data_IF_168969472486
#
_entry.id   IF_168969472486
#
_cell.length_a   1.000
_cell.length_b   1.000
_cell.length_c   1.000
_cell.angle_alpha   90.00
_cell.angle_beta   90.00
_cell.angle_gamma   90.00
#
_symmetry.space_group_name_H-M   'P 1'
#
loop_
_entity.id
_entity.type
_entity.pdbx_description
1 polymer ?
#
# COMPACT_ATOMS: atom_id res chain seq x y z
N UNK A 1 -2.05 -47.94 -15.80
CA UNK A 1 -0.38 -47.43 -15.28
C UNK A 1 -1.18 -45.34 -16.04
N UNK A 2 -1.00 -45.31 -14.94
CA UNK A 2 -2.08 -43.57 -14.89
C UNK A 2 -1.16 -42.97 -14.30
N UNK A 3 0.21 -41.79 -15.36
CA UNK A 3 0.52 -40.90 -14.85
C UNK A 3 0.58 -40.12 -14.20
N UNK A 4 1.15 -40.38 -12.95
CA UNK A 4 0.70 -38.90 -11.74
C UNK A 4 1.85 -37.74 -12.83
N UNK A 5 1.22 -36.97 -13.12
CA UNK A 5 1.48 -35.88 -13.66
C UNK A 5 1.80 -34.88 -12.34
N UNK A 6 3.13 -34.56 -12.39
CA UNK A 6 3.83 -33.53 -11.19
C UNK A 6 2.81 -32.32 -11.20
N UNK A 7 2.38 -32.31 -9.73
CA UNK A 7 1.30 -30.97 -9.38
C UNK A 7 1.68 -29.86 -9.66
N UNK A 8 1.01 -29.26 -10.79
CA UNK A 8 1.28 -27.71 -10.79
C UNK A 8 0.62 -26.80 -10.18
N UNK A 9 1.20 -26.43 -9.07
CA UNK A 9 0.48 -25.61 -8.47
C UNK A 9 -0.77 -24.83 -8.59
N UNK A 10 -1.85 -24.83 -8.42
CA UNK A 10 -2.97 -23.86 -9.09
C UNK A 10 -2.87 -22.94 -9.42
N UNK A 11 -2.93 -22.08 -9.67
CA UNK A 11 -2.81 -20.37 -9.60
C UNK A 11 -4.44 -20.04 -8.94
N UNK A 12 -4.01 -19.25 -7.92
CA UNK A 12 -5.09 -18.56 -6.80
C UNK A 12 -5.41 -17.35 -7.50
N UNK A 13 -6.26 -17.35 -8.57
CA UNK A 13 -7.00 -15.91 -9.32
C UNK A 13 -7.26 -14.97 -8.61
N UNK A 14 -8.12 -15.33 -6.87
CA UNK A 14 -7.98 -14.53 -6.50
C UNK A 14 -7.66 -13.28 -5.84
N UNK A 15 -6.02 -13.64 -5.69
CA UNK A 15 -5.33 -12.78 -4.94
C UNK A 15 -4.72 -11.71 -6.15
N UNK A 16 -4.30 -12.34 -7.43
CA UNK A 16 -4.16 -11.37 -8.65
C UNK A 16 -5.36 -10.39 -8.69
N UNK A 17 -6.35 -10.56 -8.66
CA UNK A 17 -7.47 -10.20 -8.94
C UNK A 17 -7.77 -9.20 -7.73
N UNK A 18 -7.60 -9.31 -6.47
CA UNK A 18 -7.61 -8.66 -5.50
C UNK A 18 -6.57 -7.77 -5.50
N UNK A 19 -5.01 -7.94 -5.96
CA UNK A 19 -3.65 -7.10 -5.99
C UNK A 19 -3.97 -6.15 -7.05
N UNK A 20 -4.96 -6.28 -8.17
CA UNK A 20 -5.74 -5.65 -9.34
C UNK A 20 -6.52 -4.19 -9.03
N UNK A 21 -7.50 -4.44 -7.73
CA UNK A 21 -8.28 -3.97 -7.16
C UNK A 21 -7.72 -2.79 -6.52
N UNK A 22 -6.71 -3.40 -5.24
CA UNK A 22 -5.99 -2.64 -4.95
C UNK A 22 -4.99 -1.53 -5.17
N UNK A 23 -4.19 -1.72 -6.52
CA UNK A 23 -3.44 -0.94 -6.76
C UNK A 23 -4.17 0.06 -7.24
N UNK A 24 -5.80 -0.19 -8.05
CA UNK A 24 -6.76 0.59 -8.26
C UNK A 24 -6.81 2.08 -7.02
N UNK A 25 -7.05 1.32 -6.22
CA UNK A 25 -8.03 1.71 -4.71
C UNK A 25 -5.87 2.81 -4.28
N UNK A 26 -5.23 2.27 -4.77
CA UNK A 26 -3.60 2.95 -4.17
C UNK A 26 -3.63 4.34 -4.87
N UNK A 27 -3.74 3.79 -6.60
CA UNK A 27 -3.72 5.45 -7.55
C UNK A 27 -4.67 6.24 -7.58
N UNK A 28 -6.29 5.89 -7.04
CA UNK A 28 -7.59 6.62 -6.57
C UNK A 28 -6.70 6.85 -5.25
N UNK A 29 -6.37 6.63 -3.89
CA UNK A 29 -5.91 7.26 -3.16
C UNK A 29 -5.35 8.33 -3.50
N UNK A 30 -3.99 8.44 -4.22
CA UNK A 30 -3.06 9.44 -4.65
C UNK A 30 -3.90 10.69 -5.14
N UNK A 31 -4.44 10.21 -5.76
CA UNK A 31 -5.40 11.27 -7.02
C UNK A 31 -6.63 12.28 -5.79
N UNK A 32 -7.16 11.46 -4.58
CA UNK A 32 -7.96 12.37 -3.82
C UNK A 32 -7.42 13.09 -2.86
N UNK A 33 -6.13 12.53 -2.66
CA UNK A 33 -5.24 12.91 -1.44
C UNK A 33 -4.88 14.42 -1.64
N UNK A 34 -4.22 14.65 -2.60
CA UNK A 34 -4.07 16.24 -3.06
C UNK A 34 -5.39 17.00 -3.24
N UNK A 35 -6.25 16.80 -3.03
CA UNK A 35 -7.76 17.32 -3.37
C UNK A 35 -8.66 17.41 -1.63
N UNK A 36 -8.28 16.28 -0.66
CA UNK A 36 -9.12 16.20 0.11
C UNK A 36 -8.28 16.95 1.64
N UNK A 37 -6.75 17.16 1.54
CA UNK A 37 -6.06 17.56 2.67
C UNK A 37 -6.55 19.30 3.08
N UNK A 38 -7.77 19.46 2.23
CA UNK A 38 -8.07 20.94 2.76
C UNK A 38 -9.50 21.07 3.04
N UNK A 39 -9.99 19.63 3.51
CA UNK A 39 -11.50 19.69 4.11
C UNK A 39 -11.64 20.43 5.58
N UNK A 40 -10.83 20.37 6.41
CA UNK A 40 -10.85 20.33 8.21
C UNK A 40 -9.59 21.11 7.61
N UNK A 41 -8.63 21.85 7.23
CA UNK A 41 -7.53 23.29 7.51
C UNK A 41 -8.14 24.20 7.09
N UNK A 42 -7.59 25.15 7.87
CA UNK A 42 -7.73 26.60 7.66
C UNK A 42 -7.60 27.12 5.99
N UNK A 43 -8.48 27.56 5.62
CA UNK A 43 -8.71 27.98 4.41
C UNK A 43 -9.09 27.96 3.31
N UNK A 44 -9.90 28.69 2.55
CA UNK A 44 -10.08 28.00 1.12
C UNK A 44 -8.96 27.92 0.14
N UNK A 45 -8.49 26.59 -0.23
CA UNK A 45 -7.15 26.61 -1.05
C UNK A 45 -7.30 27.60 -2.61
N UNK A 46 -6.30 28.00 -3.06
CA UNK A 46 -6.12 29.16 -3.82
C UNK A 46 -5.82 28.15 -5.46
N UNK A 47 -6.39 26.94 -5.36
CA UNK A 47 -6.06 25.86 -6.37
C UNK A 47 -7.73 25.98 -7.14
N UNK A 48 -8.53 26.39 -6.48
CA UNK A 48 -10.02 26.78 -7.46
C UNK A 48 -10.46 25.65 -8.21
N UNK A 49 -10.01 24.22 -6.67
CA UNK A 49 -10.86 22.77 -7.14
C UNK A 49 -11.93 22.86 -5.80
N UNK A 50 -13.16 22.56 -6.13
CA UNK A 50 -14.38 22.60 -5.28
C UNK A 50 -13.95 21.53 -4.34
N UNK A 51 -13.81 21.52 -2.96
CA UNK A 51 -13.96 20.56 -1.37
C UNK A 51 -15.07 19.65 -1.15
N UNK A 52 -14.83 18.23 -2.18
CA UNK A 52 -15.87 17.36 -2.13
C UNK A 52 -15.68 16.13 -0.78
N UNK A 53 -16.88 16.97 -0.35
CA UNK A 53 -16.92 15.87 1.17
C UNK A 53 -16.68 14.32 1.08
N UNK A 54 -17.37 13.74 -0.20
CA UNK A 54 -17.28 12.39 -0.60
C UNK A 54 -15.67 11.71 -0.34
N UNK A 55 -14.62 12.55 -0.97
CA UNK A 55 -13.19 12.20 -0.66
C UNK A 55 -12.61 11.69 0.84
N UNK A 56 -13.41 12.72 1.39
CA UNK A 56 -12.97 12.48 2.69
C UNK A 56 -13.18 11.20 3.43
N UNK A 57 -14.48 10.88 3.15
CA UNK A 57 -15.12 9.39 3.58
C UNK A 57 -14.38 8.29 2.59
N UNK A 58 -14.38 8.83 1.29
CA UNK A 58 -13.39 7.71 0.56
C UNK A 58 -12.18 7.41 1.42
N UNK A 59 -11.11 8.21 1.38
CA UNK A 59 -10.13 8.26 2.12
C UNK A 59 -9.75 7.44 3.15
N UNK A 60 -11.00 7.53 4.19
CA UNK A 60 -10.83 7.28 5.14
C UNK A 60 -11.12 5.51 5.28
N UNK A 61 -12.21 5.18 4.01
CA UNK A 61 -12.91 4.26 3.34
C UNK A 61 -11.35 3.05 2.86
N UNK A 62 -10.83 3.71 2.01
CA UNK A 62 -9.60 3.45 1.52
C UNK A 62 -8.72 2.92 2.71
N UNK A 63 -7.80 3.88 3.41
CA UNK A 63 -6.73 3.65 4.02
C UNK A 63 -7.02 2.57 4.97
N UNK A 64 -8.00 2.55 5.69
CA UNK A 64 -8.61 1.21 6.05
C UNK A 64 -7.97 -0.38 5.87
N UNK A 65 -8.21 -0.81 4.71
CA UNK A 65 -7.53 -1.66 4.00
C UNK A 65 -6.58 -1.80 3.01
N UNK A 66 -6.45 -0.57 2.34
CA UNK A 66 -5.78 -0.98 0.85
C UNK A 66 -4.20 -1.37 1.40
N UNK A 67 -3.59 -0.91 2.32
CA UNK A 67 -2.33 -0.93 2.29
C UNK A 67 -1.90 -2.45 3.34
N UNK A 68 -2.68 -2.56 4.09
CA UNK A 68 -2.31 -4.00 4.97
C UNK A 68 -2.95 -5.11 4.26
N UNK A 69 -4.17 -5.35 3.72
CA UNK A 69 -4.25 -6.20 2.71
C UNK A 69 -3.23 -6.55 2.04
N UNK A 70 -2.92 -5.25 1.27
CA UNK A 70 -1.58 -5.79 -0.24
C UNK A 70 -0.34 -6.11 1.07
N UNK A 71 0.22 -5.87 1.64
CA UNK A 71 0.87 -6.37 2.45
C UNK A 71 0.90 -7.85 2.87
N UNK A 72 -0.20 -8.04 3.57
CA UNK A 72 -0.75 -9.32 3.90
C UNK A 72 -0.97 -10.24 2.84
N UNK A 73 -1.16 -9.97 1.46
CA UNK A 73 -0.85 -10.75 0.01
C UNK A 73 0.80 -11.15 -0.11
N UNK A 74 0.86 -9.95 0.15
CA UNK A 74 2.77 -9.90 -0.14
C UNK A 74 3.02 -10.85 0.78
N UNK A 75 3.19 -11.25 2.20
CA UNK A 75 3.29 -12.18 3.19
C UNK A 75 3.12 -13.23 2.49
N UNK A 76 1.82 -13.83 1.98
CA UNK A 76 1.43 -14.75 1.50
C UNK A 76 2.16 -15.56 0.09
N UNK A 77 3.12 -14.70 -0.20
CA UNK A 77 3.58 -14.90 -1.41
C UNK A 77 5.00 -15.04 -1.05
N UNK A 78 5.57 -14.56 -0.19
CA UNK A 78 6.85 -14.34 0.12
C UNK A 78 7.57 -15.32 1.23
N UNK A 79 6.33 -16.85 1.47
CA UNK A 79 6.64 -18.01 2.66
C UNK A 79 8.06 -18.57 1.80
N UNK A 80 8.60 -19.63 2.59
CA UNK A 80 9.17 -20.58 2.38
C UNK A 80 10.83 -19.95 1.71
N UNK A 81 11.28 -18.93 2.21
CA UNK A 81 12.52 -18.83 1.72
C UNK A 81 13.50 -19.27 2.75
N UNK A 82 13.97 -20.40 2.96
CA UNK A 82 14.92 -20.71 4.23
C UNK A 82 16.44 -20.45 3.02
N UNK A 83 16.48 -20.23 2.25
CA UNK A 83 17.83 -20.05 1.59
C UNK A 83 17.99 -18.31 2.00
N UNK A 84 18.91 -17.90 2.66
CA UNK A 84 19.21 -16.78 3.26
C UNK A 84 19.83 -15.53 2.21
N UNK A 85 20.52 -16.68 1.35
CA UNK A 85 21.27 -15.70 0.16
C UNK A 85 19.98 -15.46 -1.44
N UNK A 86 18.65 -15.55 -1.17
CA UNK A 86 17.58 -15.27 -1.83
C UNK A 86 16.82 -14.36 -1.25
N UNK A 87 16.76 -14.70 -0.03
CA UNK A 87 15.98 -13.51 1.16
C UNK A 87 16.99 -12.14 1.25
N UNK A 88 18.16 -12.24 1.27
CA UNK A 88 18.92 -11.30 0.85
C UNK A 88 19.43 -10.35 -0.59
N UNK A 89 18.97 -11.39 -1.71
CA UNK A 89 18.71 -11.24 -2.83
C UNK A 89 17.96 -9.99 -3.32
N UNK A 90 16.88 -10.50 -2.69
CA UNK A 90 15.04 -9.80 -3.07
C UNK A 90 15.25 -8.62 -1.94
N UNK A 91 15.59 -8.35 -0.81
CA UNK A 91 15.85 -7.66 0.51
C UNK A 91 16.65 -6.17 -0.66
N UNK A 92 17.39 -6.48 -1.03
CA UNK A 92 18.11 -6.07 -1.81
C UNK A 92 17.68 -4.70 -3.13
N UNK A 93 16.98 -5.95 -3.81
CA UNK A 93 16.17 -5.59 -4.52
C UNK A 93 15.09 -4.34 -4.52
N UNK A 94 13.94 -4.91 -3.34
CA UNK A 94 13.54 -3.84 -2.80
C UNK A 94 14.14 -2.62 -2.43
N UNK A 95 15.24 -2.73 -1.90
CA UNK A 95 15.83 -1.49 -1.28
C UNK A 95 16.04 -0.48 -2.67
N UNK A 96 17.14 -1.25 -3.53
CA UNK A 96 17.47 -0.46 -4.94
C UNK A 96 16.17 -0.41 -5.61
N UNK A 97 15.10 -0.86 -5.75
CA UNK A 97 14.06 -0.31 -6.44
C UNK A 97 13.10 1.16 -5.36
N UNK A 98 13.08 0.87 -4.13
CA UNK A 98 13.07 1.92 -3.33
C UNK A 98 13.70 3.43 -3.49
N UNK A 99 15.28 3.36 -3.61
CA UNK A 99 15.99 4.20 -3.63
C UNK A 99 15.57 4.82 -5.26
N UNK A 100 15.71 4.02 -6.11
CA UNK A 100 14.80 4.41 -7.93
C UNK A 100 13.50 5.20 -7.51
N UNK A 101 12.45 4.84 -6.60
CA UNK A 101 11.61 5.37 -6.70
C UNK A 101 11.68 6.67 -5.85
N UNK A 102 12.96 6.92 -5.14
CA UNK A 102 12.77 8.27 -4.13
C UNK A 102 13.54 9.24 -5.24
N UNK A 103 14.65 8.93 -5.85
CA UNK A 103 14.80 9.75 -7.15
C UNK A 103 13.78 10.17 -8.22
N UNK A 104 12.92 9.04 -8.66
CA UNK A 104 11.83 9.36 -9.51
C UNK A 104 10.89 10.33 -8.72
N UNK A 105 10.76 9.84 -7.72
CA UNK A 105 9.46 11.05 -6.69
C UNK A 105 10.48 12.29 -6.69
N UNK A 106 11.09 12.79 -6.04
CA UNK A 106 12.27 13.93 -6.07
C UNK A 106 12.33 14.48 -7.42
N UNK A 107 12.20 14.13 -8.35
CA UNK A 107 12.45 14.20 -9.91
C UNK A 107 11.28 15.18 -9.98
N UNK A 108 10.39 13.81 -9.70
CA UNK A 108 9.01 14.44 -10.31
C UNK A 108 7.91 15.62 -9.68
N UNK A 109 8.49 15.98 -8.17
CA UNK A 109 8.21 17.01 -7.14
C UNK A 109 8.82 17.79 -7.84
N UNK A 110 10.19 18.33 -8.43
CA UNK A 110 10.65 19.29 -8.93
C UNK A 110 10.20 19.72 -10.52
N UNK A 111 9.85 18.67 -11.38
CA UNK A 111 9.79 19.31 -12.42
C UNK A 111 8.02 19.79 -12.72
N UNK A 112 7.09 19.24 -11.59
CA UNK A 112 5.68 19.45 -11.49
C UNK A 112 5.33 20.25 -10.46
N UNK A 113 6.51 21.15 -9.62
CA UNK A 113 6.24 22.07 -8.49
C UNK A 113 5.21 21.98 -7.74
N UNK A 114 5.22 21.04 -6.82
CA UNK A 114 4.21 20.47 -6.24
C UNK A 114 4.20 21.33 -4.73
N UNK A 115 3.06 21.90 -5.06
CA UNK A 115 3.27 22.98 -3.71
C UNK A 115 3.45 22.68 -1.88
N UNK A 116 2.85 21.58 -1.70
CA UNK A 116 2.89 20.91 -0.25
C UNK A 116 5.14 21.04 -0.17
N UNK A 117 5.52 20.85 -0.79
CA UNK A 117 6.78 20.76 0.03
C UNK A 117 7.48 22.38 -0.55
N UNK A 118 7.20 23.25 -1.00
CA UNK A 118 8.02 24.90 -0.81
C UNK A 118 7.38 25.25 0.54
N UNK A 119 6.10 25.05 0.89
CA UNK A 119 5.88 25.76 1.67
C UNK A 119 6.46 25.68 3.40
N UNK A 120 6.79 24.34 3.40
CA UNK A 120 7.73 23.54 4.16
C UNK A 120 9.57 23.76 4.48
N UNK A 121 9.82 24.19 3.33
CA UNK A 121 11.21 24.21 2.89
C UNK A 121 11.96 25.34 2.12
N UNK A 122 11.45 26.56 2.87
CA UNK A 122 11.45 27.74 1.99
C UNK A 122 12.14 27.87 0.57
N UNK A 123 10.67 27.19 -0.45
CA UNK A 123 10.89 27.10 -1.58
C UNK A 123 12.29 25.94 -2.41
N UNK A 124 12.46 25.24 -1.42
CA UNK A 124 13.95 24.60 -1.90
C UNK A 124 13.45 23.27 -1.46
N UNK A 125 13.32 22.09 -2.61
CA UNK A 125 13.04 20.74 -2.39
C UNK A 125 14.59 19.95 -2.28
N UNK A 126 14.75 19.67 -1.09
CA UNK A 126 15.85 18.85 -0.89
C UNK A 126 15.39 17.36 -1.18
N UNK A 127 16.42 16.68 -1.67
CA UNK A 127 16.78 14.92 -1.73
C UNK A 127 17.40 14.83 -0.43
N UNK A 128 16.28 14.37 0.97
CA UNK A 128 17.11 13.47 1.77
C UNK A 128 17.18 11.81 1.67
N UNK A 129 18.30 11.61 1.87
CA UNK A 129 18.86 10.78 1.48
C UNK A 129 17.85 8.90 2.54
N UNK A 130 18.09 9.43 3.69
CA UNK A 130 17.11 8.58 4.72
C UNK A 130 16.09 8.86 5.21
N UNK A 131 15.49 9.97 5.17
CA UNK A 131 14.03 10.62 5.81
C UNK A 131 13.13 10.59 4.27
N UNK A 132 12.04 11.55 4.68
CA UNK A 132 11.18 12.20 3.83
C UNK A 132 9.86 11.26 3.44
N UNK A 133 8.71 11.62 3.28
CA UNK A 133 7.53 11.37 3.08
C UNK A 133 7.13 10.74 1.67
N UNK A 134 7.02 9.77 1.16
CA UNK A 134 6.72 9.31 -0.33
C UNK A 134 6.53 7.83 -0.39
N UNK A 135 5.78 7.56 -1.54
CA UNK A 135 5.45 5.66 -1.95
C UNK A 135 6.25 5.31 -1.68
N UNK A 136 7.43 5.14 -1.80
CA UNK A 136 8.80 4.68 -1.94
C UNK A 136 8.78 4.07 -0.30
N UNK A 137 8.47 4.46 0.58
CA UNK A 137 8.05 3.43 1.75
C UNK A 137 8.05 2.26 1.96
N UNK A 138 6.89 2.18 1.07
CA UNK A 138 6.42 0.17 0.33
C UNK A 138 7.91 -0.09 0.03
N UNK A 139 8.78 0.39 -0.72
CA UNK A 139 9.93 -1.34 -1.17
C UNK A 139 10.69 -1.13 0.58
N UNK A 140 11.08 0.26 0.99
CA UNK A 140 11.80 -0.15 2.47
C UNK A 140 11.06 -0.77 3.19
N UNK A 141 9.63 -0.89 3.99
CA UNK A 141 9.38 -1.85 4.16
C UNK A 141 9.23 -3.54 3.91
N UNK A 142 8.93 -3.72 2.35
CA UNK A 142 9.18 -4.85 2.06
C UNK A 142 10.76 -5.42 2.38
N UNK A 143 11.43 -4.73 2.65
CA UNK A 143 13.45 -5.22 2.61
C UNK A 143 12.97 -5.50 4.19
N UNK A 144 12.72 -4.45 5.56
CA UNK A 144 12.61 -4.64 6.45
C UNK A 144 11.79 -5.66 6.77
N UNK A 145 10.44 -6.13 6.28
CA UNK A 145 9.37 -6.94 6.64
C UNK A 145 9.94 -8.74 6.66
N UNK A 146 10.56 -8.68 4.88
CA UNK A 146 11.85 -9.67 4.23
C UNK A 146 12.91 -10.32 5.37
N UNK A 147 13.72 -9.16 5.64
CA UNK A 147 14.17 -9.58 6.63
C UNK A 147 14.37 -9.69 7.89
N UNK A 148 13.40 -9.33 8.85
CA UNK A 148 12.50 -9.56 9.90
C UNK A 148 12.53 -11.06 9.86
N UNK A 149 11.10 -11.27 9.14
CA UNK A 149 10.49 -12.72 8.79
C UNK A 149 11.76 -14.08 8.64
N UNK A 150 12.87 -13.71 7.62
CA UNK A 150 13.78 -14.82 7.68
C UNK A 150 14.51 -14.23 9.28
N UNK A 151 14.63 -13.69 10.14
CA UNK A 151 15.69 -13.50 10.92
C UNK A 151 14.62 -14.44 12.63
N UNK A 152 13.36 -14.04 12.27
CA UNK A 152 12.31 -14.42 13.13
C UNK A 152 11.83 -15.63 12.66
N UNK A 153 12.31 -16.66 11.72
CA UNK A 153 11.95 -18.24 11.12
C UNK A 153 11.61 -19.02 11.97
N UNK A 154 12.79 -19.19 13.17
CA UNK A 154 12.75 -20.31 14.21
C UNK A 154 12.04 -19.68 15.52
N UNK A 155 11.37 -18.59 15.12
CA UNK A 155 10.55 -18.12 16.23
C UNK A 155 9.24 -18.89 16.82
N UNK A 156 9.00 -18.82 17.91
CA UNK A 156 7.41 -18.67 17.81
C UNK A 156 5.99 -18.10 17.25
N UNK A 157 5.32 -18.55 16.22
CA UNK A 157 4.97 -17.49 15.48
C UNK A 157 3.65 -16.14 16.50
N UNK A 158 3.28 -17.09 17.48
CA UNK A 158 2.57 -16.60 18.32
C UNK A 158 3.67 -15.35 19.17
N UNK A 159 4.59 -15.51 19.37
CA UNK A 159 5.26 -14.66 20.29
C UNK A 159 5.80 -13.05 18.99
N UNK A 160 6.21 -14.10 18.37
CA UNK A 160 6.28 -12.70 17.03
C UNK A 160 5.70 -11.71 16.74
N UNK A 161 4.22 -12.30 16.83
CA UNK A 161 2.88 -11.62 16.64
C UNK A 161 2.98 -10.37 17.74
N UNK A 162 2.50 -11.23 18.99
CA UNK A 162 2.42 -10.20 20.14
C UNK A 162 3.77 -9.28 20.44
N UNK A 163 4.98 -9.70 20.11
CA UNK A 163 5.48 -8.67 20.08
C UNK A 163 5.86 -7.63 19.44
N UNK A 164 5.63 -8.07 17.91
CA UNK A 164 5.39 -6.85 16.64
C UNK A 164 4.01 -6.11 17.41
N UNK A 165 2.34 -6.47 17.88
CA UNK A 165 1.95 -5.64 18.84
C UNK A 165 2.21 -4.53 19.51
N UNK A 166 3.30 -5.45 20.49
CA UNK A 166 3.60 -4.79 21.49
C UNK A 166 4.69 -3.71 21.59
N UNK A 167 5.59 -3.57 20.50
CA UNK A 167 6.24 -2.97 19.82
C UNK A 167 5.84 -1.31 18.89
N UNK A 168 4.21 -1.01 19.23
CA UNK A 168 3.48 0.22 18.51
C UNK A 168 3.30 0.65 20.31
N UNK A 169 3.53 0.45 20.95
CA UNK A 169 3.71 1.25 22.43
C UNK A 169 4.06 2.32 22.30
N UNK A 170 5.35 2.43 22.51
CA UNK A 170 5.77 3.80 22.42
C UNK A 170 5.42 4.82 21.54
N UNK A 171 5.36 5.95 22.45
CA UNK A 171 3.95 7.05 21.65
C UNK A 171 4.96 7.67 21.08
N UNK A 172 6.46 8.03 20.69
CA UNK A 172 7.19 8.76 20.28
C UNK A 172 7.63 8.16 18.86
N UNK A 173 7.23 7.00 18.25
CA UNK A 173 7.37 6.25 17.12
C UNK A 173 6.58 6.67 15.96
N UNK A 174 6.87 7.19 14.83
CA UNK A 174 6.47 8.68 14.27
C UNK A 174 6.92 7.91 12.81
N UNK A 175 7.23 8.97 11.96
CA UNK A 175 7.30 9.21 10.71
C UNK A 175 9.28 8.83 10.45
N UNK A 176 10.22 9.37 11.16
CA UNK A 176 11.42 8.79 11.20
C UNK A 176 11.93 7.80 10.46
N UNK A 177 12.36 7.47 9.07
CA UNK A 177 12.81 6.38 8.88
C UNK A 177 11.92 5.43 8.26
N UNK A 178 10.82 5.15 8.45
CA UNK A 178 9.43 4.73 8.24
C UNK A 178 9.03 3.60 9.78
N UNK A 179 9.64 3.68 10.20
CA UNK A 179 9.37 3.28 11.30
C UNK A 179 8.36 2.61 11.79
N UNK A 180 7.25 4.31 11.72
CA UNK A 180 5.99 3.70 12.52
C UNK A 180 5.17 2.99 11.66
N UNK A 181 5.21 3.24 10.32
CA UNK A 181 4.78 2.22 9.52
C UNK A 181 5.26 0.51 9.27
N UNK A 182 6.69 0.66 9.48
CA UNK A 182 7.17 -0.57 9.88
C UNK A 182 6.70 -1.39 10.96
N UNK A 183 6.68 -0.77 12.39
CA UNK A 183 6.03 -1.43 13.18
C UNK A 183 4.07 -1.47 13.65
N UNK A 184 3.69 -0.58 12.09
CA UNK A 184 2.19 -0.34 12.84
C UNK A 184 1.64 -1.98 11.43
N UNK A 185 2.21 -2.02 10.53
CA UNK A 185 2.28 -2.98 8.81
C UNK A 185 3.11 -4.67 8.86
N UNK A 186 4.01 -4.42 10.07
CA UNK A 186 4.49 -5.56 9.80
C UNK A 186 3.49 -7.21 10.29
N UNK A 187 2.46 -6.90 11.60
CA UNK A 187 2.00 -7.91 12.15
C UNK A 187 0.59 -8.48 10.74
N UNK A 188 0.59 -7.34 9.91
CA UNK A 188 -0.23 -7.79 8.74
C UNK A 188 0.50 -8.94 7.90
N UNK A 189 1.29 -8.48 7.37
CA UNK A 189 2.71 -8.61 6.37
C UNK A 189 3.20 -10.43 7.05
N UNK A 190 3.22 -10.23 8.27
CA UNK A 190 3.70 -11.55 9.26
C UNK A 190 2.56 -12.47 9.54
N UNK A 191 1.00 -12.03 9.60
CA UNK A 191 0.30 -12.82 8.95
C UNK A 191 0.67 -13.38 7.92
N UNK A 192 0.21 -12.97 6.95
CA UNK A 192 0.53 -13.51 5.60
C UNK A 192 1.59 -14.30 5.34
N UNK A 193 2.42 -14.50 5.86
CA UNK A 193 3.59 -15.41 5.83
C UNK A 193 3.24 -16.56 6.22
N UNK A 194 3.04 -16.79 7.36
CA UNK A 194 2.68 -17.72 8.58
C UNK A 194 0.99 -18.58 7.81
N UNK A 195 0.64 -18.19 7.56
CA UNK A 195 -0.56 -18.38 6.58
C UNK A 195 -0.11 -19.13 5.47
N UNK A 196 -1.37 -20.49 4.74
CA UNK A 196 -1.19 -21.00 3.93
C UNK A 196 -1.82 -20.30 2.92
N UNK A 197 -2.17 -19.82 1.55
CA UNK A 197 -2.67 -19.28 0.55
C UNK A 197 -3.73 -20.13 0.53
N UNK A 198 -3.75 -21.36 0.24
CA UNK A 198 -4.96 -22.18 -0.38
C UNK A 198 -5.44 -22.22 0.76
N UNK A 199 -5.63 -22.42 1.87
CA UNK A 199 -6.05 -22.66 3.21
C UNK A 199 -6.93 -21.43 4.06
N UNK A 200 -6.23 -20.09 3.18
CA UNK A 200 -7.18 -18.69 3.72
C UNK A 200 -8.15 -18.63 2.08
N UNK A 201 -7.96 -18.60 0.94
CA UNK A 201 -8.36 -18.75 0.13
C UNK A 201 -9.94 -20.19 0.21
N UNK A 202 -9.80 -21.10 0.56
CA UNK A 202 -10.86 -22.02 0.96
C UNK A 202 -11.82 -21.37 2.01
N UNK A 203 -11.54 -21.09 2.65
CA UNK A 203 -12.09 -20.41 4.36
C UNK A 203 -13.21 -19.04 3.63
N UNK A 204 -11.98 -18.10 2.82
CA UNK A 204 -12.83 -17.22 2.73
C UNK A 204 -13.86 -16.98 1.49
N UNK A 205 -14.02 -18.15 0.78
CA UNK A 205 -14.90 -18.91 -0.12
C UNK A 205 -16.43 -18.83 -0.22
N UNK A 206 -16.29 -19.32 1.26
CA UNK A 206 -17.49 -20.09 2.23
C UNK A 206 -18.44 -18.61 2.15
N UNK A 207 -20.01 -19.45 1.69
CA UNK A 207 -21.09 -18.48 1.59
C UNK A 207 -21.21 -17.14 2.51
N UNK A 208 -21.34 -17.86 3.75
CA UNK A 208 -21.09 -17.18 5.12
C UNK A 208 -20.53 -15.75 4.83
N UNK A 209 -19.20 -16.49 4.86
CA UNK A 209 -18.10 -15.21 4.65
C UNK A 209 -18.19 -14.16 3.81
N UNK A 210 -19.38 -14.64 2.51
CA UNK A 210 -19.46 -13.62 1.51
C UNK A 210 -20.48 -12.56 2.31
N UNK A 211 -21.40 -12.96 2.79
CA UNK A 211 -22.55 -12.33 3.61
C UNK A 211 -22.24 -11.49 4.88
N UNK A 212 -20.99 -12.08 5.62
CA UNK A 212 -20.49 -11.10 6.74
C UNK A 212 -19.79 -9.76 5.79
N UNK A 213 -18.85 -10.38 4.91
CA UNK A 213 -18.06 -8.97 4.38
C UNK A 213 -19.10 -8.54 3.73
N UNK A 214 -20.34 -8.46 3.35
CA UNK A 214 -21.01 -7.42 2.68
C UNK A 214 -21.10 -6.45 4.08
N UNK A 215 -21.73 -7.01 5.17
CA UNK A 215 -22.27 -6.51 6.64
C UNK A 215 -21.14 -6.03 6.94
N UNK A 216 -20.06 -6.24 6.83
CA UNK A 216 -18.70 -5.51 7.19
C UNK A 216 -18.35 -4.20 6.52
N UNK A 217 -18.37 -4.33 5.65
CA UNK A 217 -17.86 -3.50 4.39
C UNK A 217 -19.43 -2.33 4.29
N UNK A 218 -20.45 -2.38 4.15
CA UNK A 218 -21.27 -1.73 4.07
C UNK A 218 -21.36 -1.14 5.93
N UNK A 219 -21.18 -1.64 6.94
CA UNK A 219 -21.22 -0.96 7.84
C UNK A 219 -20.32 -0.02 7.93
N UNK A 220 -19.07 -0.26 7.35
CA UNK A 220 -17.80 0.70 7.04
C UNK A 220 -17.83 1.95 6.72
N UNK A 221 -18.63 1.74 5.01
CA UNK A 221 -19.28 2.56 4.08
C UNK A 221 -19.34 3.36 4.70
N UNK A 222 -21.11 2.79 5.22
CA UNK A 222 -22.17 4.07 6.37
C UNK A 222 -21.95 5.23 7.23
N UNK A 223 -20.37 4.80 8.07
CA UNK A 223 -19.57 5.76 8.80
C UNK A 223 -18.63 6.41 7.87
N UNK A 224 -17.95 5.93 6.93
CA UNK A 224 -17.05 6.90 6.03
C UNK A 224 -18.11 7.96 5.40
N UNK A 225 -19.14 7.38 5.11
CA UNK A 225 -20.00 8.48 4.05
C UNK A 225 -20.56 9.33 4.82
N UNK A 226 -22.04 8.76 5.71
CA UNK A 226 -22.67 9.21 6.80
C UNK A 226 -22.44 10.28 7.41
N UNK A 227 -21.22 9.56 8.41
CA UNK A 227 -20.70 9.60 9.80
C UNK A 227 -19.51 10.41 9.54
N UNK A 228 -18.89 11.10 8.36
CA UNK A 228 -17.49 10.89 8.19
C UNK A 228 -16.80 12.00 9.11
N UNK A 229 -17.26 12.79 9.63
CA UNK A 229 -16.96 13.74 10.84
C UNK A 229 -16.30 13.04 12.37
N UNK A 230 -16.74 11.83 12.46
CA UNK A 230 -16.91 10.83 13.42
C UNK A 230 -15.32 9.99 13.43
N UNK A 231 -15.45 9.71 11.79
CA UNK A 231 -14.00 8.36 11.36
C UNK A 231 -13.07 9.04 10.60
N UNK A 232 -13.18 10.62 10.21
CA UNK A 232 -12.20 11.40 9.59
C UNK A 232 -11.14 11.64 10.57
N UNK A 233 -10.76 11.66 11.43
CA UNK A 233 -9.99 12.00 12.83
C UNK A 233 -9.19 10.52 12.80
N UNK A 234 -9.62 9.32 12.28
CA UNK A 234 -8.76 8.08 12.43
C UNK A 234 -7.58 8.08 11.08
N UNK A 235 -7.57 8.56 10.13
CA UNK A 235 -6.96 8.77 9.16
C UNK A 235 -5.66 8.78 9.46
N UNK A 236 -5.24 9.85 10.85
CA UNK A 236 -3.91 9.74 10.76
C UNK A 236 -3.52 8.27 11.35
N UNK A 237 -4.10 7.71 12.38
CA UNK A 237 -4.09 6.35 12.83
C UNK A 237 -3.85 5.40 11.86
N UNK A 238 -5.02 5.23 10.80
CA UNK A 238 -4.68 4.29 9.41
C UNK A 238 -3.93 4.58 8.37
N UNK A 239 -2.73 5.83 8.22
CA UNK A 239 -1.62 5.65 7.55
C UNK A 239 -0.74 4.87 8.01
N UNK A 240 -0.69 4.89 9.54
CA UNK A 240 0.43 4.08 10.08
C UNK A 240 1.63 4.63 10.55
N UNK A 241 1.56 6.34 9.59
CA UNK A 241 3.14 7.00 10.01
C UNK A 241 3.01 8.23 11.32
N UNK A 242 2.27 8.28 11.88
CA UNK A 242 1.92 9.47 12.89
C UNK A 242 2.09 8.68 14.05
N UNK A 243 3.23 9.18 15.15
CA UNK A 243 3.53 9.25 16.62
C UNK A 243 1.93 9.70 17.07
N UNK A 244 1.80 9.29 18.44
CA UNK A 244 0.68 9.77 19.06
C UNK A 244 0.58 10.56 19.31
N UNK A 245 2.16 11.31 19.78
CA UNK A 245 2.01 13.09 20.04
C UNK A 245 1.72 13.78 18.62
N UNK A 246 2.23 13.60 17.61
CA UNK A 246 1.27 14.59 16.16
C UNK A 246 0.05 14.17 16.00
N UNK A 247 0.04 12.89 16.38
CA UNK A 247 -1.86 12.81 16.18
C UNK A 247 -2.76 13.55 17.56
N UNK A 248 -1.97 14.29 18.69
CA UNK A 248 -2.61 14.16 19.45
C UNK A 248 -2.39 15.65 19.71
N UNK A 249 -1.40 16.80 18.73
CA UNK A 249 -1.38 17.92 18.27
C UNK A 249 -2.03 18.53 17.57
N UNK A 250 -2.13 17.61 16.38
CA UNK A 250 -3.17 17.74 15.29
C UNK A 250 -4.61 17.74 14.98
N UNK A 251 -4.84 16.90 16.18
CA UNK A 251 -6.28 16.55 16.49
C UNK A 251 -6.70 16.58 17.93
N UNK A 252 -7.87 17.26 18.23
CA UNK A 252 -8.60 16.90 19.65
C UNK A 252 -8.50 15.43 20.34
N UNK A 253 -7.70 14.13 19.66
CA UNK A 253 -7.87 12.96 19.85
C UNK A 253 -6.85 12.44 20.83
N UNK A 254 -7.36 12.35 22.15
CA UNK A 254 -6.05 11.40 23.08
C UNK A 254 -6.17 9.90 22.64
N UNK A 255 -4.83 9.81 21.17
CA UNK A 255 -4.21 8.70 21.11
C UNK A 255 -3.56 7.98 21.46
N UNK A 256 -3.98 6.61 22.38
CA UNK A 256 -3.30 5.96 22.86
C UNK A 256 -2.93 4.57 22.27
N UNK A 257 -2.10 3.53 22.70
CA UNK A 257 -1.73 2.23 22.07
C UNK A 257 -3.22 1.17 22.11
N UNK A 258 -3.94 1.46 22.64
CA UNK A 258 -5.24 0.81 22.63
C UNK A 258 -5.90 1.47 21.44
N UNK A 259 -6.22 3.12 21.16
CA UNK A 259 -6.97 3.41 19.72
C UNK A 259 -6.18 2.76 18.94
N UNK A 260 -4.71 2.54 18.51
CA UNK A 260 -3.78 1.85 17.81
C UNK A 260 -4.60 0.43 17.25
N UNK A 261 -4.42 -0.42 18.55
CA UNK A 261 -4.88 -1.98 18.50
C UNK A 261 -6.32 -1.84 18.16
N UNK A 262 -7.18 -0.81 18.56
CA UNK A 262 -8.50 -0.48 17.87
C UNK A 262 -8.49 -0.86 16.38
N UNK A 263 -8.27 0.59 15.80
CA UNK A 263 -7.73 0.89 14.06
C UNK A 263 -7.44 -0.46 13.94
N UNK A 264 -6.28 -1.19 14.06
CA UNK A 264 -5.55 -2.05 13.38
C UNK A 264 -6.47 -3.39 13.22
N UNK A 265 -7.54 -3.88 14.66
CA UNK A 265 -8.48 -4.72 14.40
C UNK A 265 -9.49 -4.41 13.22
N UNK A 266 -9.72 -3.27 13.43
CA UNK A 266 -10.67 -2.85 12.27
C UNK A 266 -10.33 -3.11 10.65
N UNK A 267 -9.08 -2.89 10.35
CA UNK A 267 -8.07 -2.99 9.55
C UNK A 267 -8.19 -4.57 8.84
N UNK A 268 -8.04 -5.00 10.03
CA UNK A 268 -7.77 -6.34 10.31
C UNK A 268 -8.91 -7.50 9.74
N UNK A 269 -10.13 -6.61 10.37
CA UNK A 269 -11.56 -7.32 9.76
C UNK A 269 -11.83 -7.09 8.28
N UNK A 270 -11.82 -5.50 7.99
CA UNK A 270 -11.99 -5.30 6.42
C UNK A 270 -11.01 -5.74 5.29
N UNK A 271 -9.68 -6.06 6.04
CA UNK A 271 -9.15 -6.98 5.05
C UNK A 271 -9.55 -8.33 4.87
N UNK A 272 -10.09 -9.07 6.02
CA UNK A 272 -10.98 -10.20 5.90
C UNK A 272 -12.05 -9.96 4.99
N UNK A 273 -12.97 -9.04 5.36
CA UNK A 273 -14.16 -8.36 4.42
C UNK A 273 -13.84 -8.70 2.64
N UNK A 274 -12.65 -7.60 2.75
CA UNK A 274 -12.35 -7.61 1.24
C UNK A 274 -12.01 -9.01 0.43
N UNK A 275 -10.86 -9.54 1.26
CA UNK A 275 -10.36 -11.04 0.67
C UNK A 275 -12.15 -11.65 0.91
N UNK A 276 -12.84 -12.05 1.27
CA UNK A 276 -14.24 -12.60 1.39
C UNK A 276 -15.09 -12.25 -0.19
N UNK A 277 -15.39 -11.25 -0.31
CA UNK A 277 -15.75 -10.58 -1.30
C UNK A 277 -15.13 -10.66 -2.82
N UNK A 278 -13.16 -11.32 -2.73
CA UNK A 278 -13.16 -11.74 -3.58
C UNK A 278 -13.08 -12.66 -4.68
N UNK A 279 -13.15 -12.94 -6.03
CA UNK A 279 -13.44 -13.42 -6.64
C UNK A 279 -12.36 -14.21 -7.32
N UNK A 280 -12.45 -15.93 -6.93
CA UNK A 280 -11.43 -16.79 -7.65
C UNK A 280 -11.50 -16.79 -9.15
N UNK A 281 -12.00 -16.40 -9.47
CA UNK A 281 -11.98 -17.30 -11.16
C UNK A 281 -11.10 -15.96 -12.72
N UNK A 282 -10.43 -16.30 -13.37
CA UNK A 282 -9.46 -15.85 -13.99
C UNK A 282 -10.29 -14.84 -15.06
N UNK A 283 -10.12 -13.45 -14.90
CA UNK A 283 -10.73 -12.21 -15.76
C UNK A 283 -9.03 -11.82 -16.18
N UNK A 284 -9.74 -11.92 -17.97
CA UNK A 284 -7.92 -11.78 -18.33
C UNK A 284 -7.33 -10.84 -18.44
N UNK A 285 -7.98 -9.66 -18.46
CA UNK A 285 -7.49 -8.15 -17.93
C UNK A 285 -6.55 -8.04 -16.65
N UNK A 286 -8.04 -8.29 -16.08
CA UNK A 286 -7.34 -7.64 -14.50
C UNK A 286 -6.28 -8.98 -13.80
N UNK A 287 -6.91 -9.85 -14.40
CA UNK A 287 -5.78 -11.20 -13.49
C UNK A 287 -4.36 -10.59 -14.16
N UNK A 288 -3.68 -10.10 -15.12
CA UNK A 288 -2.71 -9.85 -16.06
C UNK A 288 -2.29 -8.84 -15.21
N UNK A 289 -3.26 -7.56 -14.96
CA UNK A 289 -2.80 -6.39 -14.40
C UNK A 289 -2.01 -6.68 -12.70
N UNK A 290 -3.04 -7.40 -12.63
CA UNK A 290 -2.67 -7.98 -10.52
C UNK A 290 -1.49 -8.44 -10.91
N UNK A 291 -0.63 -9.00 -11.99
CA UNK A 291 0.01 -9.78 -12.01
C UNK A 291 1.56 -9.18 -11.80
N UNK A 292 1.53 -7.14 -12.28
CA UNK A 292 2.28 -6.71 -12.60
C UNK A 292 1.67 -5.32 -12.02
N UNK A 293 1.55 -5.64 -10.67
CA UNK A 293 1.54 -4.53 -9.68
C UNK A 293 2.81 -3.72 -9.25
N UNK A 294 3.86 -4.21 -9.38
CA UNK A 294 4.93 -3.12 -9.03
C UNK A 294 5.50 -1.91 -9.95
N UNK A 295 5.31 -2.50 -11.35
CA UNK A 295 5.69 -1.20 -12.27
C UNK A 295 4.50 -0.44 -12.12
N UNK A 296 2.99 -0.78 -11.58
CA UNK A 296 2.12 0.69 -11.89
C UNK A 296 2.42 1.23 -10.30
N UNK A 297 2.82 0.33 -9.13
CA UNK A 297 3.34 1.59 -7.87
C UNK A 297 4.49 2.12 -8.05
N UNK A 298 4.87 1.50 -8.96
CA UNK A 298 6.36 2.90 -9.35
C UNK A 298 6.11 3.57 -10.06
N UNK A 299 5.31 3.96 -11.03
CA UNK A 299 4.92 4.80 -11.57
C UNK A 299 3.73 6.25 -11.53
N UNK A 300 2.84 5.51 -10.63
CA UNK A 300 1.58 6.52 -10.31
C UNK A 300 2.08 7.46 -10.05
N UNK A 301 2.40 7.66 -9.01
CA UNK A 301 2.84 8.81 -8.26
C UNK A 301 3.14 10.23 -9.22
N UNK A 302 4.44 9.97 -10.23
CA UNK A 302 4.43 10.56 -11.51
C UNK A 302 3.15 10.84 -11.89
N UNK A 303 2.72 10.14 -12.67
CA UNK A 303 1.24 10.63 -13.29
C UNK A 303 0.17 11.48 -12.61
N UNK A 304 0.01 11.30 -11.46
CA UNK A 304 -0.61 11.70 -10.33
C UNK A 304 0.13 12.95 -10.18
N UNK A 305 0.98 13.53 -10.10
CA UNK A 305 2.06 14.63 -9.89
C UNK A 305 1.82 15.97 -11.48
N UNK A 306 2.00 14.94 -12.14
CA UNK A 306 1.60 15.31 -13.87
C UNK A 306 0.28 16.00 -13.97
N UNK A 307 -0.73 15.14 -13.58
CA UNK A 307 -2.41 15.32 -13.45
C UNK A 307 -2.87 16.76 -13.14
N UNK A 308 -1.86 16.80 -11.46
CA UNK A 308 -2.32 17.98 -10.68
C UNK A 308 -1.58 18.99 -11.47
N UNK A 309 -0.57 18.94 -11.95
CA UNK A 309 0.52 20.47 -12.33
C UNK A 309 -0.07 20.50 -13.07
N UNK A 310 -1.00 20.17 -14.23
CA UNK A 310 -1.85 20.60 -15.47
C UNK A 310 -3.01 20.83 -15.16
N UNK A 311 -3.71 20.79 -13.91
CA UNK A 311 -5.08 21.18 -13.55
C UNK A 311 -5.79 20.36 -13.96
N UNK A 312 -5.65 18.92 -13.94
CA UNK A 312 -6.55 18.22 -14.20
C UNK A 312 -7.98 18.22 -13.57
N UNK A 313 -7.69 18.12 -12.23
CA UNK A 313 -9.24 18.01 -11.13
C UNK A 313 -9.62 19.54 -11.35
N UNK A 314 -9.35 20.71 -11.53
CA UNK A 314 -9.90 22.03 -12.12
C UNK A 314 -10.86 21.99 -13.38
N UNK A 315 -9.67 21.32 -14.24
CA UNK A 315 -10.99 20.99 -15.52
C UNK A 315 -11.86 20.38 -15.41
N UNK A 316 -11.68 18.87 -14.89
CA UNK A 316 -13.21 17.75 -14.26
C UNK A 316 -13.89 18.83 -13.75
N UNK A 317 -13.87 19.69 -12.59
CA UNK A 317 -14.94 20.50 -12.08
C UNK A 317 -15.71 21.11 -12.74
N UNK A 318 -14.65 22.25 -14.05
CA UNK A 318 -15.33 23.10 -14.92
C UNK A 318 -16.42 22.43 -15.90
N UNK A 319 -15.84 20.97 -16.64
CA UNK A 319 -16.17 20.08 -17.74
C UNK A 319 -17.61 19.48 -16.99
N UNK A 320 -17.18 18.98 -15.79
CA UNK A 320 -18.65 17.86 -14.99
C UNK A 320 -18.25 18.43 -13.70
N UNK A 321 -19.69 19.87 -13.34
CA UNK A 321 -19.63 20.20 -12.14
C UNK A 321 -20.24 19.53 -10.92
N UNK A 322 -21.47 18.64 -11.26
CA UNK A 322 -21.99 17.69 -10.77
C UNK A 322 -21.30 16.31 -10.36
N UNK A 323 -20.47 16.11 -11.07
CA UNK A 323 -19.92 14.60 -11.63
C UNK A 323 -18.53 14.77 -11.54
N UNK A 324 -18.00 15.80 -11.17
CA UNK A 324 -16.49 15.69 -11.43
C UNK A 324 -15.76 14.71 -10.59
N UNK A 325 -15.95 14.23 -9.50
CA UNK A 325 -15.20 13.81 -7.96
C UNK A 325 -15.39 12.37 -9.26
N UNK A 326 -16.74 11.60 -9.19
CA UNK A 326 -16.72 10.25 -9.92
C UNK A 326 -15.82 10.04 -10.86
N UNK A 327 -15.43 11.45 -12.01
CA UNK A 327 -14.34 11.15 -13.06
C UNK A 327 -13.30 11.17 -12.67
N UNK A 328 -12.92 11.82 -11.62
CA UNK A 328 -11.47 11.76 -10.84
C UNK A 328 -11.32 10.33 -10.44
N UNK A 329 -12.41 9.81 -9.66
CA UNK A 329 -12.13 8.50 -9.56
C UNK A 329 -11.87 7.45 -10.09
N UNK A 330 -12.51 7.26 -11.45
CA UNK A 330 -12.66 6.21 -12.54
C UNK A 330 -11.31 6.40 -13.31
N UNK A 331 -10.67 7.72 -13.16
CA UNK A 331 -9.26 8.26 -13.97
C UNK A 331 -8.38 7.10 -13.08
N UNK A 332 -8.42 6.85 -12.34
CA UNK A 332 -7.64 5.38 -11.80
C UNK A 332 -7.23 4.33 -12.18
N UNK A 333 -8.77 3.53 -13.14
CA UNK A 333 -8.49 2.82 -14.00
C UNK A 333 -8.25 3.21 -15.03
N UNK A 334 -8.04 3.74 -15.81
CA UNK A 334 -7.01 3.87 -17.27
C UNK A 334 -5.72 4.14 -16.97
N UNK A 335 -5.20 4.77 -15.94
CA UNK A 335 -3.68 5.15 -15.38
C UNK A 335 -3.55 3.51 -15.31
N UNK A 336 -3.96 2.66 -14.48
CA UNK A 336 -3.28 1.32 -13.79
C UNK A 336 -3.26 0.27 -15.09
N UNK A 337 -4.30 0.89 -16.20
CA UNK A 337 -4.26 -0.07 -16.92
C UNK A 337 -3.06 0.13 -18.15
N UNK A 338 -2.96 1.39 -18.61
CA UNK A 338 -2.10 2.07 -19.06
C UNK A 338 -0.37 1.69 -18.52
N UNK A 339 -0.31 1.63 -17.25
CA UNK A 339 0.74 1.28 -16.75
C UNK A 339 1.20 -0.17 -16.66
N UNK A 340 0.32 -0.95 -16.55
CA UNK A 340 0.14 -2.33 -16.71
C UNK A 340 0.54 -2.61 -18.02
N UNK A 341 1.05 -1.74 -19.11
CA UNK A 341 1.65 -2.63 -20.35
C UNK A 341 3.22 -2.84 -20.08
N UNK A 342 3.88 -3.64 -20.57
CA UNK A 342 5.30 -4.28 -20.52
C UNK A 342 5.98 -3.18 -20.40
N UNK A 343 6.32 -2.18 -21.07
CA UNK A 343 7.27 -0.94 -21.62
C UNK A 343 7.52 -0.68 -20.14
N UNK A 344 6.50 -0.40 -19.69
CA UNK A 344 6.62 0.19 -17.74
C UNK A 344 7.56 -0.88 -16.98
N UNK A 345 7.15 -2.18 -16.96
CA UNK A 345 7.75 -2.91 -16.25
C UNK A 345 9.17 -3.29 -16.86
N UNK A 346 9.75 -2.81 -17.90
CA UNK A 346 11.27 -3.32 -18.32
C UNK A 346 12.59 -2.52 -17.51
N UNK A 347 12.26 -1.16 -16.80
CA UNK A 347 13.47 -0.44 -15.60
C UNK A 347 13.38 -2.10 -14.91
N UNK A 348 12.20 -1.93 -14.11
CA UNK A 348 12.33 -2.73 -12.75
C UNK A 348 12.96 -4.17 -13.47
N UNK A 349 12.62 -4.85 -14.19
CA UNK A 349 12.83 -6.06 -14.78
C UNK A 349 14.84 -6.28 -14.72
N UNK A 350 15.00 -4.98 -15.55
CA UNK A 350 16.73 -5.05 -15.85
C UNK A 350 16.92 -4.82 -14.48
N UNK A 351 16.69 -4.04 -13.28
CA UNK A 351 17.68 -4.43 -11.79
C UNK A 351 17.16 -5.37 -11.10
N UNK A 352 16.21 -6.23 -11.03
CA UNK A 352 16.07 -7.66 -10.42
C UNK A 352 16.64 -8.39 -11.03
N UNK A 353 16.31 -8.55 -12.56
CA UNK A 353 18.19 -9.17 -13.58
C UNK A 353 19.37 -9.44 -13.15
N UNK A 354 19.54 -8.20 -12.98
CA UNK A 354 21.32 -7.57 -12.62
C UNK A 354 21.27 -7.99 -11.22
N UNK A 355 20.22 -8.17 -10.11
CA UNK A 355 20.74 -8.20 -8.77
C UNK A 355 20.54 -10.38 -9.11
N UNK A 356 19.85 -10.66 -9.68
CA UNK A 356 20.00 -12.53 -9.20
C UNK A 356 20.95 -12.91 -10.32
N UNK A 357 21.33 -12.16 -11.52
CA UNK A 357 22.80 -13.09 -12.28
C UNK A 357 24.12 -12.56 -11.36
N UNK A 358 23.96 -11.81 -10.70
CA UNK A 358 25.33 -11.27 -9.77
C UNK A 358 25.02 -11.99 -7.94
N UNK A 359 23.96 -12.86 -8.12
CA UNK A 359 23.84 -13.91 -6.68
C UNK A 359 24.09 -15.26 -7.52
N UNK A 360 23.77 -15.46 -9.18
CA UNK A 360 24.60 -16.94 -9.66
C UNK A 360 26.20 -16.62 -9.73
N UNK A 361 26.70 -15.80 -10.09
CA UNK A 361 28.07 -15.33 -10.46
C UNK A 361 28.71 -15.77 -9.06
N UNK A 362 28.28 -15.38 -7.57
CA UNK A 362 28.46 -15.29 -6.58
C UNK A 362 28.62 -16.88 -6.01
N UNK A 363 27.85 -17.83 -6.49
CA UNK A 363 27.27 -18.88 -6.53
C UNK A 363 28.96 -19.54 -7.08
N UNK A 364 29.20 -19.39 -8.35
CA UNK A 364 30.23 -20.56 -8.86
C UNK A 364 31.40 -19.85 -8.24
N UNK A 365 31.88 -18.73 -7.94
CA UNK A 365 32.95 -18.33 -7.03
C UNK A 365 33.14 -18.96 -6.13
N UNK A 366 32.04 -19.44 -5.16
CA UNK A 366 31.85 -19.41 -3.88
C UNK A 366 32.22 -21.24 -3.66
N UNK A 367 31.98 -21.89 -4.84
CA UNK A 367 31.80 -23.59 -4.83
C UNK A 367 33.08 -23.92 -5.44
N UNK A 368 34.21 -22.68 -5.56
CA UNK A 368 35.45 -23.32 -6.13
C UNK A 368 36.48 -23.19 -5.03
N UNK A 369 36.13 -23.22 -3.78
CA UNK A 369 37.23 -22.99 -2.83
C UNK A 369 36.59 -24.22 -1.66
#
# INVERSE_FOLDING_TARGET
MNDIKSGEKKRLYLYDNLKFLLIVLVVLGHLIDDSTVKLFGDGGGETGVPQAKVFSGAFVFLYAFHMPLFLFISGLFNRGHDDGRKVLGKTLGFVVIGMLMKCLNYWSQVRFQTDFDRENSDGEIFFDLLGGDGVYWYMFAMAAFMGLCYLLRNSRPWAVLTTALAAGYDPSVGDEYELSRIVVFFPFYYCGYVLDPEKVAEFVKKWYMRVLSLGVIGIWAYFCFEKTKLVYPLRMLLTGRNSYFSISEATDMDCTFLSRLLVMGISALLCLAVLGIGLDVKIPLITKCGSRTLQVYFWHRTIVYMLTYYGYQAYLAKAFPERWELYLALTAIPIVLVLCIKIFGVPLDMVLKGIRGRNDIIKENGNGK
#
